data_IF_113105126433
#
_entry.id   IF_113105126433
#
_cell.length_a   1.000
_cell.length_b   1.000
_cell.length_c   1.000
_cell.angle_alpha   90.00
_cell.angle_beta   90.00
_cell.angle_gamma   90.00
#
_symmetry.space_group_name_H-M   'P 1'
#
loop_
_entity.id
_entity.type
_entity.pdbx_description
1 polymer ?
#
# COMPACT_ATOMS: atom_id res chain seq x y z
N UNK A 1 0.18 -10.16 -5.77
CA UNK A 1 0.41 -9.56 -7.17
C UNK A 1 1.31 -8.57 -7.24
N UNK A 2 2.49 -9.19 -7.71
CA UNK A 2 3.52 -8.11 -7.70
C UNK A 2 4.09 -8.15 -9.00
N UNK A 3 3.61 -8.57 -10.02
CA UNK A 3 4.28 -8.59 -11.64
C UNK A 3 5.37 -9.38 -12.13
N UNK A 4 5.41 -10.17 -11.05
CA UNK A 4 6.75 -10.69 -11.02
C UNK A 4 6.56 -11.85 -12.22
N UNK A 5 5.54 -12.50 -12.13
CA UNK A 5 5.10 -13.01 -13.53
C UNK A 5 4.70 -12.63 -14.24
N UNK A 6 4.88 -12.51 -15.91
CA UNK A 6 4.63 -11.96 -16.71
C UNK A 6 3.65 -12.05 -17.64
N UNK A 7 2.75 -11.65 -18.15
CA UNK A 7 1.79 -12.43 -19.14
C UNK A 7 2.66 -12.94 -20.08
N UNK A 8 2.63 -13.88 -20.84
CA UNK A 8 3.56 -14.97 -21.73
C UNK A 8 2.86 -14.16 -22.19
N UNK A 9 3.68 -13.50 -23.87
CA UNK A 9 3.25 -12.95 -24.46
C UNK A 9 2.75 -14.14 -26.31
N UNK A 10 3.25 -15.44 -26.23
CA UNK A 10 2.66 -16.27 -26.72
C UNK A 10 1.83 -17.37 -26.52
N UNK A 11 0.31 -17.62 -26.78
CA UNK A 11 -0.45 -18.72 -26.23
C UNK A 11 -0.18 -19.73 -26.48
N UNK A 12 0.49 -20.00 -27.32
CA UNK A 12 1.30 -21.43 -27.82
C UNK A 12 2.32 -21.82 -26.50
N UNK A 13 2.56 -20.92 -25.84
CA UNK A 13 3.80 -21.40 -24.73
C UNK A 13 3.09 -22.46 -23.86
N UNK A 14 3.88 -23.03 -23.71
CA UNK A 14 3.54 -24.27 -23.04
C UNK A 14 2.93 -23.94 -21.62
N UNK A 15 3.53 -22.17 -20.77
CA UNK A 15 3.42 -22.00 -19.58
C UNK A 15 2.24 -21.56 -19.68
N UNK A 16 1.57 -20.58 -20.38
CA UNK A 16 0.35 -20.05 -20.84
C UNK A 16 -0.79 -20.51 -20.06
N UNK A 17 -0.98 -22.00 -20.41
CA UNK A 17 -2.04 -22.45 -19.50
C UNK A 17 -2.43 -22.45 -18.03
N UNK A 18 -1.28 -22.70 -17.68
CA UNK A 18 -0.62 -22.71 -16.14
C UNK A 18 -0.84 -21.77 -15.43
N UNK A 19 -0.29 -20.13 -16.16
CA UNK A 19 -0.45 -19.07 -15.85
C UNK A 19 -1.57 -18.67 -16.11
N UNK A 20 -2.86 -18.63 -16.86
CA UNK A 20 -4.13 -17.95 -17.37
C UNK A 20 -4.41 -18.65 -15.87
N UNK A 21 -4.56 -20.02 -15.15
CA UNK A 21 -5.19 -20.54 -14.69
C UNK A 21 -5.17 -19.78 -13.18
N UNK A 22 -3.97 -20.23 -13.06
CA UNK A 22 -3.18 -18.59 -11.92
C UNK A 22 -3.84 -17.63 -11.91
N UNK A 23 -4.03 -16.74 -12.86
CA UNK A 23 -5.09 -15.17 -12.73
C UNK A 23 -6.12 -15.60 -12.52
N UNK A 24 -7.00 -16.30 -13.24
CA UNK A 24 -7.87 -16.37 -13.32
C UNK A 24 -8.93 -17.15 -11.61
N UNK A 25 -7.76 -17.86 -10.86
CA UNK A 25 -8.50 -17.96 -9.70
C UNK A 25 -7.64 -16.66 -8.63
N UNK A 26 -6.83 -16.09 -8.76
CA UNK A 26 -6.57 -14.86 -8.24
C UNK A 26 -7.70 -13.71 -8.77
N UNK A 27 -8.15 -13.56 -9.61
CA UNK A 27 -8.97 -12.76 -10.00
C UNK A 27 -10.08 -13.27 -9.19
N UNK A 28 -10.39 -14.30 -9.56
CA UNK A 28 -12.05 -14.48 -8.76
C UNK A 28 -11.53 -14.15 -7.42
N UNK A 29 -10.49 -14.77 -6.37
CA UNK A 29 -10.27 -14.32 -5.14
C UNK A 29 -10.58 -12.66 -4.78
N UNK A 30 -10.00 -12.17 -6.05
CA UNK A 30 -10.41 -10.32 -5.24
C UNK A 30 -11.77 -10.05 -5.69
N UNK A 31 -12.35 -10.71 -6.61
CA UNK A 31 -13.78 -10.63 -6.71
C UNK A 31 -14.78 -10.93 -5.25
N UNK A 32 -14.28 -11.80 -5.00
CA UNK A 32 -15.15 -12.37 -4.15
C UNK A 32 -14.77 -11.97 -2.62
N UNK A 33 -13.97 -10.89 -2.68
CA UNK A 33 -12.92 -10.08 -1.56
C UNK A 33 -13.32 -8.98 -1.71
N UNK A 34 -14.13 -8.00 -2.53
CA UNK A 34 -14.28 -7.26 -2.73
C UNK A 34 -16.20 -6.33 -2.33
N UNK A 35 -16.64 -5.54 -2.19
CA UNK A 35 -18.03 -5.18 -2.26
C UNK A 35 -18.75 -5.32 -4.15
N UNK A 36 -20.17 -5.97 -3.84
CA UNK A 36 -20.68 -5.85 -5.12
C UNK A 36 -20.41 -4.46 -5.69
N UNK A 37 -20.27 -3.32 -5.59
CA UNK A 37 -20.15 -2.14 -6.24
C UNK A 37 -18.28 -1.95 -7.02
N UNK A 38 -17.44 -2.54 -5.91
CA UNK A 38 -16.09 -2.51 -6.45
C UNK A 38 -16.26 -3.59 -7.44
N UNK A 39 -16.77 -4.98 -7.11
CA UNK A 39 -16.52 -6.04 -7.92
C UNK A 39 -17.52 -5.80 -10.02
N UNK A 40 -18.32 -5.10 -9.83
CA UNK A 40 -18.77 -4.75 -10.89
C UNK A 40 -18.22 -3.77 -12.11
N UNK A 41 -17.28 -2.54 -11.21
CA UNK A 41 -16.34 -1.71 -11.67
C UNK A 41 -15.38 -2.23 -12.46
N UNK A 42 -14.49 -3.94 -11.73
CA UNK A 42 -12.90 -4.45 -12.46
C UNK A 42 -13.62 -5.89 -12.88
N UNK A 43 -15.32 -6.28 -12.84
CA UNK A 43 -15.68 -7.14 -14.02
C UNK A 43 -14.51 -7.95 -15.53
N UNK A 44 -14.92 -6.75 -16.63
CA UNK A 44 -14.24 -6.52 -17.36
C UNK A 44 -12.88 -6.77 -17.42
N UNK A 45 -12.06 -6.76 -16.87
CA UNK A 45 -10.70 -7.10 -16.63
C UNK A 45 -10.41 -8.32 -16.53
N UNK A 46 -9.47 -8.73 -17.49
CA UNK A 46 -9.05 -9.77 -17.70
C UNK A 46 -7.73 -10.40 -17.09
N UNK A 47 -6.96 -9.61 -16.61
CA UNK A 47 -5.83 -9.86 -15.91
C UNK A 47 -6.28 -9.52 -14.08
N UNK A 48 -5.67 -10.50 -13.35
CA UNK A 48 -5.75 -9.77 -11.96
C UNK A 48 -4.65 -8.73 -11.45
N UNK A 49 -3.39 -8.71 -12.33
CA UNK A 49 -2.39 -7.68 -11.78
C UNK A 49 -2.80 -5.90 -12.41
N UNK A 50 -3.85 -6.42 -13.59
CA UNK A 50 -4.26 -4.83 -13.55
C UNK A 50 -5.78 -4.32 -12.40
N UNK A 51 -6.59 -5.50 -12.05
CA UNK A 51 -7.21 -5.35 -11.08
C UNK A 51 -6.81 -4.91 -9.74
N UNK A 52 -5.34 -5.56 -9.50
CA UNK A 52 -4.70 -5.13 -8.55
C UNK A 52 -4.47 -3.85 -8.55
N UNK A 53 -3.98 -3.25 -9.84
CA UNK A 53 -3.41 -2.01 -9.76
C UNK A 53 -4.21 -0.80 -9.84
N UNK A 54 -5.92 -1.57 -10.34
CA UNK A 54 -6.67 -0.44 -10.75
C UNK A 54 -7.21 -0.24 -9.19
N UNK A 55 -7.16 -1.42 -8.36
CA UNK A 55 -7.71 -1.12 -6.58
C UNK A 55 -6.80 -0.38 -6.23
N UNK A 56 -5.42 -0.49 -6.34
CA UNK A 56 -4.43 0.18 -5.29
C UNK A 56 -4.67 1.45 -5.79
N UNK A 57 -4.62 2.26 -7.28
CA UNK A 57 -4.58 3.44 -7.87
C UNK A 57 -5.85 4.23 -6.93
N UNK A 58 -6.96 3.19 -6.77
CA UNK A 58 -7.96 4.17 -6.40
C UNK A 58 -8.30 4.25 -4.98
N UNK A 59 -7.74 2.82 -4.29
CA UNK A 59 -7.81 2.75 -2.81
C UNK A 59 -6.64 2.54 -1.88
N UNK A 60 -5.02 2.84 -2.43
CA UNK A 60 -4.15 2.74 -1.64
C UNK A 60 -3.61 4.24 -1.64
N UNK A 61 -4.06 5.23 -2.45
CA UNK A 61 -3.82 6.60 -2.42
C UNK A 61 -3.55 6.87 -0.42
N UNK A 62 -2.21 7.47 -0.43
CA UNK A 62 -2.45 7.48 1.25
C UNK A 62 -3.68 8.85 1.60
N UNK A 63 -4.14 8.46 2.44
CA UNK A 63 -5.37 9.24 2.95
C UNK A 63 -5.26 10.53 3.39
N UNK A 64 -4.75 11.43 2.83
CA UNK A 64 -4.51 12.87 2.48
C UNK A 64 -5.05 13.63 3.29
N UNK A 65 -6.54 13.33 3.52
CA UNK A 65 -7.49 13.75 4.35
C UNK A 65 -7.02 13.64 6.03
N UNK A 66 -6.65 11.44 6.22
CA UNK A 66 -6.34 11.04 7.27
C UNK A 66 -4.79 11.91 8.14
N UNK A 67 -4.03 12.02 6.90
CA UNK A 67 -2.65 12.65 6.78
C UNK A 67 -2.76 13.66 7.87
N UNK A 68 -3.65 14.81 6.86
CA UNK A 68 -4.09 15.88 7.64
C UNK A 68 -4.41 15.95 8.92
N UNK A 69 -5.67 14.84 9.15
CA UNK A 69 -6.07 14.86 10.66
C UNK A 69 -5.53 14.31 11.56
N UNK A 70 -4.44 13.91 11.29
CA UNK A 70 -3.14 13.08 12.24
C UNK A 70 -2.28 14.49 12.67
N UNK A 71 -1.68 14.82 11.57
CA UNK A 71 -1.16 16.29 11.83
C UNK A 71 -1.32 17.33 11.97
N UNK A 72 -3.05 17.63 12.18
CA UNK A 72 -3.60 18.85 12.90
C UNK A 72 -3.94 17.77 14.52
N UNK A 73 -3.99 16.57 14.53
CA UNK A 73 -4.27 15.86 16.32
C UNK A 73 -2.53 16.51 16.60
N UNK A 74 -1.98 15.96 15.88
CA UNK A 74 -0.49 16.26 16.39
C UNK A 74 -0.10 17.78 17.04
N UNK A 75 -0.24 18.65 15.96
CA UNK A 75 -0.56 20.05 16.39
C UNK A 75 -1.34 20.72 17.71
N UNK A 76 -2.47 19.59 17.80
CA UNK A 76 -3.33 20.54 18.44
C UNK A 76 -3.12 19.52 20.26
N UNK A 77 -2.40 18.64 19.74
CA UNK A 77 -1.63 17.63 21.26
C UNK A 77 -0.78 18.29 22.03
N UNK A 78 -1.25 18.63 23.58
CA UNK A 78 -0.67 19.47 24.51
C UNK A 78 -0.78 18.38 25.78
N UNK A 79 0.54 18.44 26.51
CA UNK A 79 0.29 17.81 27.88
C UNK A 79 -0.36 17.82 28.83
N UNK A 80 -0.84 19.40 29.23
CA UNK A 80 -1.80 20.09 30.55
C UNK A 80 -1.62 18.71 31.46
N UNK A 81 -2.66 18.28 31.79
CA UNK A 81 -2.55 17.97 33.31
C UNK A 81 -1.71 16.56 33.86
N UNK A 82 -1.59 15.63 31.92
CA UNK A 82 -1.14 14.51 31.59
C UNK A 82 0.14 14.10 32.26
N UNK A 83 0.50 12.95 32.73
CA UNK A 83 2.08 12.70 33.09
C UNK A 83 2.77 12.74 31.70
N UNK A 84 3.90 13.10 31.92
CA UNK A 84 5.00 13.06 30.60
C UNK A 84 4.89 11.46 30.08
N UNK A 85 4.82 9.99 30.38
CA UNK A 85 4.44 8.77 29.96
C UNK A 85 2.95 8.71 29.01
N UNK A 86 2.08 9.65 29.33
CA UNK A 86 0.84 9.46 29.39
C UNK A 86 1.04 10.24 27.84
N UNK A 87 1.15 11.57 27.74
CA UNK A 87 1.61 12.44 26.73
C UNK A 87 2.37 11.55 25.49
N UNK A 88 3.39 11.25 25.99
CA UNK A 88 4.28 11.04 25.26
C UNK A 88 3.87 9.45 24.54
N UNK A 89 2.90 8.46 25.58
CA UNK A 89 2.23 7.26 24.59
C UNK A 89 1.52 7.77 23.83
N UNK A 90 0.49 8.92 23.73
CA UNK A 90 -0.16 9.74 22.73
C UNK A 90 0.29 9.70 21.45
N UNK A 91 1.36 10.50 21.41
CA UNK A 91 2.28 11.07 20.69
C UNK A 91 3.25 9.99 19.90
N UNK A 92 3.24 8.91 20.28
CA UNK A 92 3.85 7.77 19.71
C UNK A 92 3.11 7.22 18.52
N UNK A 93 2.19 6.85 19.00
CA UNK A 93 0.93 6.49 18.40
C UNK A 93 0.80 7.19 17.46
N UNK A 94 0.25 9.02 17.26
CA UNK A 94 0.24 9.53 15.74
C UNK A 94 1.21 9.62 15.51
N UNK A 95 2.77 9.93 15.43
CA UNK A 95 3.52 9.31 14.78
C UNK A 95 4.12 7.77 14.13
N UNK A 96 3.83 6.49 15.00
CA UNK A 96 3.74 5.42 14.16
C UNK A 96 2.22 5.22 13.07
N UNK A 97 0.72 6.11 13.14
CA UNK A 97 0.39 5.84 12.28
C UNK A 97 0.74 6.92 10.68
N UNK A 98 1.18 8.10 11.32
CA UNK A 98 1.57 8.63 10.01
C UNK A 98 3.06 8.00 9.29
N UNK A 99 3.73 7.35 10.00
CA UNK A 99 4.65 6.67 8.96
C UNK A 99 3.73 5.70 7.96
N UNK A 100 3.22 4.94 8.48
CA UNK A 100 2.58 4.17 7.56
C UNK A 100 2.32 4.76 6.09
N UNK A 101 1.69 5.91 6.28
CA UNK A 101 1.21 6.73 5.38
C UNK A 101 2.82 7.45 4.61
N UNK A 102 3.43 7.95 5.00
CA UNK A 102 4.44 8.40 4.51
C UNK A 102 5.66 7.44 4.72
N UNK A 103 5.74 6.39 4.22
CA UNK A 103 6.91 5.73 3.96
C UNK A 103 8.49 6.46 3.91
N UNK A 104 9.16 6.26 4.22
CA UNK A 104 11.01 6.67 4.31
C UNK A 104 11.10 6.43 2.67
N UNK A 105 10.83 7.54 1.52
CA UNK A 105 11.11 7.10 0.46
C UNK A 105 12.76 6.34 0.15
N UNK A 106 12.79 5.33 -0.31
CA UNK A 106 14.00 4.30 -0.89
C UNK A 106 14.85 4.98 -1.38
N UNK A 107 16.11 5.21 -1.17
CA UNK A 107 17.13 5.90 -1.98
C UNK A 107 17.53 5.03 -3.23
N UNK A 108 16.92 5.94 -4.45
CA UNK A 108 17.48 5.03 -5.47
C UNK A 108 18.68 5.39 -6.40
N UNK A 109 19.64 6.03 -5.37
CA UNK A 109 20.91 6.51 -5.31
C UNK A 109 22.11 5.65 -5.94
N UNK A 110 22.67 5.07 -6.71
CA UNK A 110 23.27 3.64 -7.24
C UNK A 110 24.43 3.88 -6.27
N UNK A 111 25.09 4.85 -5.64
CA UNK A 111 25.80 4.63 -4.36
C UNK A 111 24.81 4.79 -3.07
N UNK A 112 25.22 4.07 -2.56
CA UNK A 112 24.08 4.24 -0.72
C UNK A 112 24.64 5.37 -0.19
N UNK A 113 24.42 6.09 0.23
CA UNK A 113 24.77 7.35 1.08
C UNK A 113 24.77 6.56 2.27
N UNK A 114 26.58 7.01 2.71
CA UNK A 114 27.44 6.12 3.83
C UNK A 114 27.37 7.50 5.14
N UNK A 115 26.76 8.46 4.92
CA UNK A 115 26.92 9.08 6.23
C UNK A 115 25.94 8.38 7.34
N UNK A 116 26.38 8.98 8.56
CA UNK A 116 25.91 8.77 9.41
C UNK A 116 24.03 8.99 9.79
N UNK A 117 23.63 10.10 9.34
CA UNK A 117 22.79 10.12 9.77
C UNK A 117 21.49 8.77 8.69
N UNK A 118 22.03 8.29 7.87
CA UNK A 118 21.55 6.77 7.01
C UNK A 118 21.34 5.50 8.14
N UNK A 119 22.29 5.23 9.14
CA UNK A 119 22.44 4.54 9.70
C UNK A 119 21.28 4.18 11.04
N UNK A 120 20.45 4.92 11.06
CA UNK A 120 19.38 4.95 12.45
C UNK A 120 18.18 5.10 11.64
N UNK A 121 17.88 4.96 10.62
CA UNK A 121 16.35 4.59 9.60
C UNK A 121 16.01 3.47 9.62
#
# INVERSE_FOLDING_TARGET
>A
IDGSIPVPADQFDPSYRAWNRCNMLVHSWIMNSVSDSIAHSIVFMENAIDVWNDLKERFSQADLVRISELQQELYSLKQESRSVTEFYSDLKLIWEELEIYLPMPACSCPVRCSCEAMRSA
#
